data_IF_695180523037
#
_entry.id   IF_695180523037
#
_cell.length_a   1.000
_cell.length_b   1.000
_cell.length_c   1.000
_cell.angle_alpha   90.00
_cell.angle_beta   90.00
_cell.angle_gamma   90.00
#
_symmetry.space_group_name_H-M   'P 1'
#
loop_
_entity.id
_entity.type
_entity.pdbx_description
1 polymer ?
#
# COMPACT_ATOMS: atom_id res chain seq x y z
N UNK A 1 5.35 20.71 6.10
CA UNK A 1 6.37 19.55 7.01
C UNK A 1 6.96 18.52 6.61
N UNK A 2 8.48 18.53 6.61
CA UNK A 2 8.83 17.58 5.76
C UNK A 2 9.45 16.05 6.22
N UNK A 3 7.64 15.87 6.90
CA UNK A 3 7.52 14.50 7.62
C UNK A 3 6.29 14.14 7.79
N UNK A 4 5.88 14.61 6.28
CA UNK A 4 4.01 14.46 6.22
C UNK A 4 4.15 12.98 5.79
N UNK A 5 3.48 11.78 5.72
CA UNK A 5 3.44 10.12 5.74
C UNK A 5 3.15 10.40 4.20
N UNK A 6 3.93 9.88 3.09
CA UNK A 6 3.79 9.47 1.81
C UNK A 6 3.00 8.52 1.67
N UNK A 7 2.25 8.06 0.92
CA UNK A 7 1.51 6.79 -0.03
C UNK A 7 1.98 6.51 -1.24
N UNK A 8 2.37 5.41 -1.29
CA UNK A 8 2.63 4.82 -2.58
C UNK A 8 1.92 3.80 -3.16
N UNK A 9 1.35 3.98 -3.98
CA UNK A 9 -0.07 3.03 -5.02
C UNK A 9 0.46 3.10 -5.89
N UNK A 10 0.16 2.05 -6.61
CA UNK A 10 -0.08 1.06 -8.18
C UNK A 10 0.12 1.65 -9.38
N UNK A 11 -0.91 2.28 -9.00
CA UNK A 11 -1.43 3.14 -10.39
C UNK A 11 -1.82 4.37 -9.88
N UNK A 12 -1.53 5.35 -11.34
CA UNK A 12 -1.43 7.04 -10.90
C UNK A 12 -3.46 7.69 -10.57
N UNK A 13 -4.20 6.66 -11.32
CA UNK A 13 -5.49 6.90 -10.96
C UNK A 13 -5.99 6.46 -9.48
N UNK A 14 -5.11 5.65 -8.85
CA UNK A 14 -5.17 5.01 -7.15
C UNK A 14 -4.66 6.91 -6.31
N UNK A 15 -3.44 6.97 -7.01
CA UNK A 15 -2.86 8.32 -6.27
C UNK A 15 -3.67 9.67 -5.91
N UNK A 16 -5.13 9.79 -6.98
CA UNK A 16 -5.66 10.71 -6.73
C UNK A 16 -7.09 10.83 -5.63
N UNK A 17 -6.69 9.71 -5.08
CA UNK A 17 -8.09 9.30 -3.91
C UNK A 17 -7.68 9.63 -2.65
N UNK A 18 -5.83 9.62 -2.72
CA UNK A 18 -5.19 9.99 -1.54
C UNK A 18 -4.38 11.25 -1.52
N UNK A 19 -4.04 12.08 -0.23
CA UNK A 19 -3.41 12.94 0.03
C UNK A 19 -2.12 12.71 -0.22
N UNK A 20 -0.80 13.13 -0.28
CA UNK A 20 0.49 13.28 -0.52
C UNK A 20 0.91 11.55 -0.86
N UNK A 21 0.10 10.94 -2.22
CA UNK A 21 0.75 9.96 -2.86
C UNK A 21 1.89 10.16 -3.71
N UNK A 22 1.75 8.59 -4.30
CA UNK A 22 2.80 8.63 -5.49
C UNK A 22 2.80 7.51 -6.24
N UNK A 23 2.18 7.38 -7.07
CA UNK A 23 2.11 6.52 -7.82
C UNK A 23 3.17 5.52 -8.48
N UNK A 24 3.53 4.35 -8.35
CA UNK A 24 4.31 3.32 -8.29
C UNK A 24 4.08 3.06 -9.95
N UNK A 25 4.82 2.97 -10.82
CA UNK A 25 4.43 2.20 -12.17
C UNK A 25 5.60 1.45 -12.02
N UNK A 26 4.75 -0.24 -12.53
CA UNK A 26 5.53 -1.29 -12.91
C UNK A 26 6.36 -1.91 -11.40
N UNK A 27 7.14 -3.07 -11.55
CA UNK A 27 7.96 -3.68 -10.92
C UNK A 27 9.16 -2.79 -10.16
N UNK A 28 9.75 -2.02 -11.07
CA UNK A 28 11.02 -1.71 -11.02
C UNK A 28 10.56 -0.65 -10.07
N UNK A 29 9.71 -0.14 -10.11
CA UNK A 29 9.61 1.28 -9.65
C UNK A 29 9.87 1.21 -7.82
N UNK A 30 9.80 -0.08 -7.45
CA UNK A 30 10.29 -0.16 -5.63
C UNK A 30 12.09 0.27 -5.39
N UNK A 31 12.53 0.03 -6.55
CA UNK A 31 14.13 0.68 -6.49
C UNK A 31 14.48 1.74 -6.71
N UNK A 32 13.26 2.80 -7.79
CA UNK A 32 13.46 3.94 -7.89
C UNK A 32 12.75 4.91 -6.89
N UNK A 33 12.28 4.81 -5.71
CA UNK A 33 11.71 5.68 -5.13
C UNK A 33 12.90 7.17 -5.11
N UNK A 34 12.55 8.25 -5.43
CA UNK A 34 13.55 9.13 -5.41
C UNK A 34 14.59 9.20 -4.15
N UNK A 35 15.29 9.65 -3.89
CA UNK A 35 16.40 9.79 -2.45
C UNK A 35 15.68 10.88 -2.17
N UNK A 36 15.19 12.10 -2.62
CA UNK A 36 14.60 12.98 -1.95
C UNK A 36 13.64 12.72 -0.70
N UNK A 37 13.17 11.49 -0.95
CA UNK A 37 12.10 10.49 -0.15
C UNK A 37 12.82 9.61 0.81
N UNK A 38 14.07 9.40 0.72
CA UNK A 38 14.79 8.42 1.88
C UNK A 38 14.47 8.50 3.08
N UNK A 39 13.99 9.58 3.71
CA UNK A 39 14.12 10.15 5.12
C UNK A 39 12.67 10.39 5.52
N UNK A 40 11.73 10.04 4.17
CA UNK A 40 9.97 10.48 5.09
C UNK A 40 9.32 9.21 4.74
N UNK A 41 8.75 9.20 5.81
CA UNK A 41 7.67 8.10 6.19
C UNK A 41 6.74 7.64 5.31
N UNK A 42 7.06 6.19 4.67
CA UNK A 42 6.25 5.94 3.61
C UNK A 42 5.41 4.55 3.69
N UNK A 43 3.84 4.69 3.38
CA UNK A 43 3.27 3.84 3.55
C UNK A 43 2.83 2.73 1.55
N UNK A 44 2.91 1.78 1.66
CA UNK A 44 3.11 1.42 0.75
C UNK A 44 1.77 0.65 0.65
N UNK A 45 0.95 0.76 -0.56
CA UNK A 45 -0.76 0.19 -0.90
C UNK A 45 -0.17 -0.51 -2.30
N UNK A 46 -0.53 -1.65 -2.57
CA UNK A 46 -0.47 -2.51 -3.35
C UNK A 46 -1.55 -2.95 -3.49
N UNK A 47 -2.28 -3.07 -4.77
CA UNK A 47 -3.71 -3.85 -5.27
C UNK A 47 -4.06 -4.87 -4.24
N UNK A 48 -5.40 -4.75 -3.49
CA UNK A 48 -5.72 -6.30 -3.06
C UNK A 48 -5.79 -7.52 -3.86
N UNK A 49 -4.88 -8.32 -4.33
CA UNK A 49 -4.79 -9.43 -5.24
C UNK A 49 -3.96 -10.21 -4.31
N UNK A 50 -4.49 -11.00 -3.34
CA UNK A 50 -4.03 -11.91 -2.65
C UNK A 50 -3.62 -13.25 -3.24
N UNK A 51 -3.99 -13.19 -4.36
CA UNK A 51 -3.79 -14.61 -5.31
C UNK A 51 -2.38 -14.26 -6.32
N UNK A 52 -1.96 -13.03 -6.39
CA UNK A 52 -1.26 -12.02 -7.50
C UNK A 52 0.34 -12.71 -6.94
N UNK A 53 0.88 -13.88 -7.05
CA UNK A 53 2.11 -13.86 -6.94
C UNK A 53 3.17 -12.76 -6.62
N UNK A 54 2.97 -11.97 -7.79
CA UNK A 54 3.76 -10.92 -7.88
C UNK A 54 3.33 -9.55 -7.03
N UNK A 55 2.40 -9.81 -6.55
CA UNK A 55 1.84 -8.66 -5.54
C UNK A 55 2.32 -9.29 -4.66
N UNK A 56 2.06 -10.43 -3.90
CA UNK A 56 2.85 -10.70 -2.61
C UNK A 56 4.21 -10.63 -2.38
N UNK A 57 5.03 -11.34 -3.63
CA UNK A 57 5.96 -11.01 -3.33
C UNK A 57 6.85 -9.48 -3.12
N UNK A 58 6.51 -8.90 -3.25
CA UNK A 58 6.96 -7.39 -3.42
C UNK A 58 6.06 -7.04 -2.17
N UNK A 59 5.07 -7.38 -1.45
CA UNK A 59 4.89 -7.07 -0.14
C UNK A 59 5.54 -7.74 0.45
N UNK A 60 6.18 -8.99 0.19
CA UNK A 60 7.09 -9.74 1.44
C UNK A 60 8.35 -8.93 1.61
N UNK A 61 8.86 -8.45 0.17
CA UNK A 61 10.30 -7.83 0.14
C UNK A 61 9.70 -6.61 0.99
N UNK A 62 8.82 -5.71 0.87
CA UNK A 62 8.70 -4.69 1.82
C UNK A 62 8.44 -4.85 3.23
N UNK A 63 8.19 -5.45 3.46
CA UNK A 63 8.04 -6.06 4.81
C UNK A 63 9.74 -6.67 5.31
N UNK A 64 10.59 -7.28 4.46
CA UNK A 64 11.66 -7.65 4.73
C UNK A 64 12.24 -6.56 4.83
N UNK A 65 12.19 -5.31 4.08
CA UNK A 65 13.02 -4.11 4.37
C UNK A 65 12.82 -2.99 5.56
N UNK A 66 11.18 -3.78 6.06
CA UNK A 66 11.26 -2.92 7.30
C UNK A 66 10.28 -1.43 6.91
N UNK A 67 9.52 -1.49 5.77
CA UNK A 67 8.68 -1.04 5.56
C UNK A 67 6.89 -0.97 6.21
N UNK A 68 6.72 0.33 6.04
CA UNK A 68 4.83 -0.08 6.43
C UNK A 68 4.29 -0.11 5.15
N UNK A 69 3.29 -1.41 5.40
CA UNK A 69 2.65 -2.04 4.23
C UNK A 69 1.43 -1.99 4.52
N UNK A 70 0.04 -1.30 3.72
CA UNK A 70 -1.45 -1.71 3.94
C UNK A 70 -1.54 -3.07 3.51
N UNK A 71 -2.23 -4.00 4.26
CA UNK A 71 -2.86 -5.15 4.30
C UNK A 71 -3.93 -5.08 3.94
N UNK A 72 -4.83 -5.50 3.37
CA UNK A 72 -6.15 -4.86 3.15
C UNK A 72 -6.80 -6.48 3.77
N UNK A 73 -7.97 -5.54 5.02
CA UNK A 73 -9.06 -6.65 5.53
C UNK A 73 -9.81 -7.07 4.76
N UNK A 74 -10.55 -8.07 5.18
CA UNK A 74 -11.08 -9.48 4.78
C UNK A 74 -11.87 -8.42 4.10
N UNK A 75 -13.32 -7.75 4.89
CA UNK A 75 -13.93 -7.60 4.60
C UNK A 75 -13.89 -5.99 3.41
N UNK A 76 -12.97 -5.98 2.73
CA UNK A 76 -12.90 -5.56 1.55
C UNK A 76 -12.93 -5.53 0.58
N UNK A 77 -13.83 -6.24 -0.67
CA UNK A 77 -13.17 -6.93 -1.72
C UNK A 77 -12.88 -6.47 -2.82
N UNK A 78 -13.12 -5.12 -2.69
CA UNK A 78 -12.39 -4.16 -3.81
C UNK A 78 -10.60 -4.40 -4.09
N UNK A 79 -10.51 -4.85 -5.25
CA UNK A 79 -8.76 -4.97 -5.79
C UNK A 79 -8.05 -3.60 -5.57
N UNK A 80 -8.39 -2.55 -5.71
CA UNK A 80 -7.57 -1.13 -5.76
C UNK A 80 -8.44 -0.19 -5.20
N UNK A 81 -8.03 1.00 -4.56
CA UNK A 81 -8.51 2.75 -4.10
C UNK A 81 -9.34 2.76 -5.31
N UNK A 82 -9.06 2.83 -6.20
CA UNK A 82 -10.07 3.26 -7.32
C UNK A 82 -11.52 2.68 -7.21
N UNK A 83 -11.67 1.43 -7.68
CA UNK A 83 -12.50 0.77 -7.76
C UNK A 83 -13.15 0.70 -5.63
N UNK A 84 -12.16 1.09 -5.05
CA UNK A 84 -12.96 0.98 -3.88
C UNK A 84 -14.16 3.02 -3.50
N UNK A 85 -13.33 3.82 -4.06
CA UNK A 85 -14.03 4.95 -4.55
C UNK A 85 -15.56 5.31 -5.21
N UNK A 86 -15.77 4.43 -6.04
CA UNK A 86 -17.71 3.85 -6.20
C UNK A 86 -18.20 3.99 -5.25
N UNK A 87 -17.39 3.44 -3.79
CA UNK A 87 -18.29 3.05 -2.82
C UNK A 87 -17.79 3.64 -1.80
N UNK A 88 -17.17 4.22 -1.06
CA UNK A 88 -16.77 5.40 0.25
C UNK A 88 -15.82 6.54 -0.35
N UNK A 89 -16.46 7.18 0.33
CA UNK A 89 -15.49 8.78 0.68
C UNK A 89 -13.99 8.84 0.37
N UNK A 90 -13.23 9.53 -0.10
CA UNK A 90 -11.59 9.67 -0.02
C UNK A 90 -11.26 9.42 1.70
N UNK A 91 -12.20 10.12 2.24
CA UNK A 91 -11.94 10.43 3.69
C UNK A 91 -11.71 9.53 4.56
N UNK A 92 -12.69 8.45 3.91
CA UNK A 92 -12.78 6.53 4.74
C UNK A 92 -12.23 5.65 3.97
N UNK A 93 -11.47 5.85 3.32
CA UNK A 93 -10.65 5.14 2.40
C UNK A 93 -9.22 5.62 3.04
N UNK A 94 -8.91 6.91 3.10
CA UNK A 94 -7.42 7.29 4.29
C UNK A 94 -7.72 6.54 5.15
N UNK A 95 -8.52 6.56 6.23
CA UNK A 95 -8.66 5.94 7.43
C UNK A 95 -8.74 4.38 7.73
N UNK A 96 -9.36 4.00 6.55
CA UNK A 96 -9.25 2.17 6.25
C UNK A 96 -7.76 2.11 6.22
N UNK A 97 -6.92 2.70 4.98
CA UNK A 97 -5.71 2.42 4.51
C UNK A 97 -4.55 2.65 5.88
N UNK A 98 -4.81 3.82 6.86
CA UNK A 98 -4.09 4.12 8.18
C UNK A 98 -4.31 2.98 8.99
N UNK A 99 -6.00 2.73 9.19
CA UNK A 99 -6.08 1.70 10.68
C UNK A 99 -4.92 0.17 9.92
N UNK A 100 -5.20 0.04 8.56
CA UNK A 100 -4.73 -0.66 8.13
C UNK A 100 -3.26 -1.21 7.46
N UNK A 101 -2.00 -0.22 8.31
CA UNK A 101 -1.11 -0.06 7.59
C UNK A 101 -0.03 -0.70 9.18
N UNK A 102 0.85 -1.98 8.35
CA UNK A 102 1.64 -2.63 9.66
C UNK A 102 2.94 -2.91 8.81
N UNK A 103 3.84 -3.05 9.97
CA UNK A 103 5.33 -3.47 9.92
C UNK A 103 5.98 -4.33 10.64
N UNK A 104 7.10 -5.20 10.59
CA UNK A 104 7.71 -5.79 11.53
C UNK A 104 7.00 -6.96 10.99
N UNK A 105 6.58 -7.25 12.74
CA UNK A 105 6.00 -9.02 12.89
C UNK A 105 4.37 -8.90 12.56
N UNK A 106 4.16 -7.96 12.65
CA UNK A 106 2.43 -7.59 12.57
C UNK A 106 2.20 -7.45 11.33
N UNK A 107 2.86 -7.10 10.55
CA UNK A 107 3.04 -7.34 9.02
C UNK A 107 2.95 -8.49 8.41
N UNK A 108 3.91 -9.01 9.11
CA UNK A 108 4.25 -10.75 8.36
C UNK A 108 2.83 -11.81 8.87
N UNK A 109 2.63 -11.32 10.48
CA UNK A 109 1.11 -12.33 10.28
C UNK A 109 0.05 -11.78 9.56
N UNK A 110 -0.29 -10.44 9.63
CA UNK A 110 -1.18 -10.68 8.57
C UNK A 110 -1.10 -10.53 6.93
N UNK A 111 0.07 -10.13 6.66
CA UNK A 111 0.47 -10.53 5.45
C UNK A 111 -0.20 -12.34 4.89
N UNK A 112 0.27 -12.90 6.02
CA UNK A 112 0.51 -14.41 6.17
C UNK A 112 -1.01 -15.02 5.94
N UNK A 113 -2.34 -14.15 6.47
CA UNK A 113 -3.64 -14.50 6.21
C UNK A 113 -3.77 -13.93 5.03
N UNK A 114 -3.29 -12.99 4.61
CA UNK A 114 -3.88 -12.54 3.38
C UNK A 114 -3.79 -12.96 2.25
N UNK A 115 -2.64 -13.81 2.33
CA UNK A 115 -1.98 -14.32 0.46
C UNK A 115 -2.99 -15.72 0.53
N UNK A 116 -3.21 -15.52 -0.55
CA UNK A 116 -3.72 -17.03 -1.26
C UNK A 116 -3.28 -17.90 -1.99
N UNK A 117 -1.84 -17.33 -1.75
CA UNK A 117 -0.86 -18.16 -2.69
C UNK A 117 0.65 -18.47 -2.18
#
# INVERSE_FOLDING_TARGET
>A
NPKKRVYVVEGPIDSLFLKNSVAMVGAGALKEIPKRLENTPMSYILDNEPRNRQICSYIEKLIELGGDVCIWPDIIPEKDINDLAYRMSTRRIQKMIDENTFNGLEATLRFREWRKV
#
